data_IF_664504082572
#
_entry.id   IF_664504082572
#
_cell.length_a   1.000
_cell.length_b   1.000
_cell.length_c   1.000
_cell.angle_alpha   90.00
_cell.angle_beta   90.00
_cell.angle_gamma   90.00
#
_symmetry.space_group_name_H-M   'P 1'
#
loop_
_entity.id
_entity.type
_entity.pdbx_description
1 polymer ?
#
# COMPACT_ATOMS: atom_id res chain seq x y z
N UNK A 1 -57.61 -5.36 -39.68
CA UNK A 1 -56.30 -5.85 -38.96
C UNK A 1 -55.24 -4.86 -39.69
N UNK A 2 -55.06 -3.53 -38.99
CA UNK A 2 -53.55 -2.61 -39.64
C UNK A 2 -53.10 -3.11 -38.70
N UNK A 3 -51.61 -3.27 -39.16
CA UNK A 3 -50.48 -3.65 -38.57
C UNK A 3 -49.27 -2.42 -37.85
N UNK A 4 -49.42 -1.94 -36.85
CA UNK A 4 -48.16 -1.06 -36.22
C UNK A 4 -46.84 -1.41 -37.19
N UNK A 5 -46.52 -0.15 -37.68
CA UNK A 5 -45.29 0.09 -38.02
C UNK A 5 -44.69 1.23 -38.05
N UNK A 6 -43.80 1.01 -36.75
CA UNK A 6 -43.03 2.84 -36.40
C UNK A 6 -42.51 2.36 -35.01
N UNK A 7 -40.85 2.04 -34.75
CA UNK A 7 -39.71 1.64 -33.94
C UNK A 7 -39.47 0.51 -33.42
N UNK A 8 -37.86 0.22 -33.84
CA UNK A 8 -37.26 -0.69 -33.16
C UNK A 8 -35.83 -0.54 -33.99
N UNK A 9 -34.95 0.02 -34.32
CA UNK A 9 -34.03 -0.18 -34.88
C UNK A 9 -32.77 1.14 -34.66
N UNK A 10 -33.24 2.24 -33.83
CA UNK A 10 -32.69 3.49 -33.05
C UNK A 10 -32.29 3.36 -31.50
N UNK A 11 -33.16 2.33 -30.98
CA UNK A 11 -33.15 2.03 -30.22
C UNK A 11 -31.87 0.98 -29.51
N UNK A 12 -31.19 0.50 -30.08
CA UNK A 12 -30.33 -0.60 -30.00
C UNK A 12 -28.72 0.18 -30.09
N UNK A 13 -28.99 0.98 -31.42
CA UNK A 13 -27.54 2.24 -31.52
C UNK A 13 -27.55 2.90 -30.85
N UNK A 14 -28.64 3.68 -30.20
CA UNK A 14 -28.24 4.58 -29.05
C UNK A 14 -27.51 4.35 -27.95
N UNK A 15 -28.35 2.91 -27.60
CA UNK A 15 -27.95 2.06 -26.42
C UNK A 15 -26.13 1.89 -25.94
N UNK A 16 -26.16 1.22 -27.61
CA UNK A 16 -24.54 1.10 -27.77
C UNK A 16 -23.72 2.54 -28.11
N UNK A 17 -24.11 3.21 -28.36
CA UNK A 17 -23.41 5.06 -28.20
C UNK A 17 -23.09 5.10 -26.40
N UNK A 18 -24.54 5.67 -26.13
CA UNK A 18 -24.76 5.53 -24.56
C UNK A 18 -23.12 4.91 -23.87
N UNK A 19 -23.19 3.51 -24.10
CA UNK A 19 -22.13 2.55 -23.13
C UNK A 19 -20.94 2.95 -23.55
N UNK A 20 -20.95 2.90 -24.87
CA UNK A 20 -19.15 3.43 -25.49
C UNK A 20 -18.98 4.63 -24.97
N UNK A 21 -20.19 5.71 -24.78
CA UNK A 21 -19.76 7.10 -24.26
C UNK A 21 -18.98 6.92 -22.87
N UNK A 22 -19.99 6.14 -21.80
CA UNK A 22 -19.96 5.92 -20.30
C UNK A 22 -18.30 4.83 -19.97
N UNK A 23 -18.21 4.19 -21.39
CA UNK A 23 -16.67 3.47 -21.31
C UNK A 23 -15.91 4.13 -21.37
N UNK A 24 -15.56 4.91 -22.36
CA UNK A 24 -14.69 6.01 -22.51
C UNK A 24 -14.45 7.03 -21.29
N UNK A 25 -15.94 7.39 -20.89
CA UNK A 25 -15.93 8.24 -20.01
C UNK A 25 -15.25 7.49 -18.54
N UNK A 26 -15.42 6.23 -18.37
CA UNK A 26 -14.57 5.78 -16.79
C UNK A 26 -13.39 5.50 -17.58
N UNK A 27 -12.93 4.65 -18.60
CA UNK A 27 -11.47 4.44 -19.21
C UNK A 27 -10.68 5.71 -18.75
N UNK A 28 -11.08 7.25 -19.31
CA UNK A 28 -10.66 8.46 -18.95
C UNK A 28 -10.53 8.78 -17.68
N UNK A 29 -11.66 8.65 -16.95
CA UNK A 29 -11.19 8.84 -15.67
C UNK A 29 -10.60 8.67 -14.79
N UNK A 30 -10.70 6.91 -14.91
CA UNK A 30 -9.89 5.77 -14.13
C UNK A 30 -8.17 6.42 -14.31
N UNK A 31 -7.78 6.74 -16.07
CA UNK A 31 -6.33 7.38 -16.34
C UNK A 31 -6.26 8.28 -15.83
N UNK A 32 -7.06 9.32 -15.72
CA UNK A 32 -6.31 10.67 -14.73
C UNK A 32 -6.21 10.23 -13.46
N UNK A 33 -7.03 9.17 -12.97
CA UNK A 33 -6.83 8.39 -11.44
C UNK A 33 -5.46 7.60 -11.43
N UNK A 34 -5.20 7.36 -12.65
CA UNK A 34 -3.90 6.05 -12.37
C UNK A 34 -3.16 7.30 -12.39
N UNK A 35 -2.63 8.13 -13.14
CA UNK A 35 -2.12 9.70 -13.26
C UNK A 35 -1.79 10.33 -11.99
N UNK A 36 -2.81 10.36 -11.27
CA UNK A 36 -2.45 11.17 -10.23
C UNK A 36 -2.11 10.66 -8.75
N UNK A 37 -2.05 8.86 -9.09
CA UNK A 37 -1.94 8.00 -8.11
C UNK A 37 -1.12 7.03 -8.30
N UNK A 38 -0.76 6.74 -9.26
CA UNK A 38 0.11 5.55 -10.26
C UNK A 38 1.69 6.03 -9.94
N UNK A 39 1.73 7.75 -9.63
CA UNK A 39 3.12 8.05 -9.41
C UNK A 39 3.50 7.56 -7.32
N UNK A 40 2.09 7.07 -7.14
CA UNK A 40 2.27 6.57 -5.48
C UNK A 40 2.51 5.05 -5.54
N UNK A 41 1.60 4.43 -6.57
CA UNK A 41 1.18 3.14 -6.40
C UNK A 41 2.20 2.08 -7.10
N UNK A 42 2.99 2.57 -8.03
CA UNK A 42 3.82 1.51 -8.27
C UNK A 42 5.18 1.17 -7.83
N UNK A 43 5.67 1.93 -6.27
CA UNK A 43 6.90 1.50 -5.81
C UNK A 43 6.48 0.90 -4.45
N UNK A 44 5.18 0.91 -4.49
CA UNK A 44 4.51 -0.15 -3.23
C UNK A 44 4.47 -1.29 -3.33
N UNK A 45 4.85 -1.67 -4.61
CA UNK A 45 5.06 -3.18 -4.41
C UNK A 45 6.08 -4.19 -3.98
N UNK A 46 6.99 -3.74 -3.53
CA UNK A 46 8.19 -4.53 -2.76
C UNK A 46 8.13 -3.79 -1.13
N UNK A 47 7.72 -3.03 -0.93
CA UNK A 47 7.70 -2.34 0.46
C UNK A 47 6.67 -3.01 1.30
N UNK A 48 5.52 -3.24 1.05
CA UNK A 48 4.32 -3.82 1.33
C UNK A 48 4.55 -5.52 1.75
N UNK A 49 5.03 -6.32 0.78
CA UNK A 49 5.50 -7.79 1.23
C UNK A 49 6.54 -7.55 2.30
N UNK A 50 7.71 -6.72 2.10
CA UNK A 50 8.68 -6.64 3.09
C UNK A 50 8.64 -6.29 3.94
N UNK A 51 7.47 -5.30 4.29
CA UNK A 51 6.71 -4.83 5.54
C UNK A 51 5.73 -6.14 6.61
N UNK A 52 5.59 -6.66 5.51
CA UNK A 52 4.47 -8.06 6.26
C UNK A 52 5.72 -9.16 6.78
N UNK A 53 7.24 -9.47 6.12
CA UNK A 53 7.91 -10.04 6.75
C UNK A 53 8.69 -9.62 7.40
N UNK A 54 9.13 -8.40 8.00
CA UNK A 54 9.75 -7.84 8.88
C UNK A 54 8.52 -7.83 10.13
N UNK A 55 7.47 -7.42 9.77
CA UNK A 55 6.47 -7.51 11.14
C UNK A 55 5.88 -8.73 11.18
N UNK A 56 6.12 -10.14 10.81
CA UNK A 56 6.36 -11.33 11.43
C UNK A 56 7.43 -11.64 11.95
N UNK A 57 8.45 -10.83 11.46
CA UNK A 57 9.68 -11.15 12.35
C UNK A 57 9.68 -10.04 13.66
N UNK A 58 9.26 -9.30 13.59
CA UNK A 58 9.40 -8.29 14.39
C UNK A 58 8.50 -8.68 15.95
N UNK A 59 7.31 -9.16 15.48
CA UNK A 59 6.05 -9.67 16.36
C UNK A 59 6.45 -10.89 16.76
N UNK A 60 6.13 -11.21 18.38
CA UNK A 60 5.86 -12.58 18.96
C UNK A 60 4.29 -12.45 19.59
N UNK A 61 3.78 -12.93 19.12
CA UNK A 61 2.25 -12.84 19.27
C UNK A 61 1.52 -11.90 18.77
N UNK A 62 1.63 -11.03 17.87
CA UNK A 62 1.11 -9.84 17.15
C UNK A 62 1.85 -8.47 18.08
N UNK A 63 2.79 -8.66 18.83
CA UNK A 63 3.15 -7.60 19.53
C UNK A 63 4.77 -7.30 18.67
N UNK A 64 5.04 -6.57 18.47
CA UNK A 64 6.21 -6.20 18.23
C UNK A 64 7.24 -5.59 18.88
N UNK A 65 8.23 -6.53 19.24
CA UNK A 65 9.60 -6.30 19.99
C UNK A 65 10.83 -5.41 19.06
N UNK A 66 11.11 -3.48 19.79
CA UNK A 66 11.91 -3.31 19.24
C UNK A 66 13.81 -3.96 19.43
N UNK A 67 13.80 -4.68 20.28
CA UNK A 67 15.19 -5.14 20.42
C UNK A 67 15.80 -5.92 19.44
N UNK A 68 14.59 -6.51 18.48
CA UNK A 68 14.85 -7.42 17.51
C UNK A 68 14.65 -6.43 15.91
N UNK A 69 14.76 -5.19 16.04
CA UNK A 69 14.83 -4.06 14.66
C UNK A 69 15.71 -4.80 13.72
N UNK A 70 16.89 -5.30 14.53
CA UNK A 70 18.15 -5.30 13.48
C UNK A 70 18.15 -6.59 12.61
N UNK A 71 17.34 -7.96 13.51
CA UNK A 71 17.12 -9.13 13.07
C UNK A 71 15.98 -8.84 11.74
N UNK A 72 15.25 -7.74 12.01
CA UNK A 72 14.27 -7.84 10.76
C UNK A 72 14.57 -6.87 9.70
N UNK A 73 16.13 -6.64 9.52
CA UNK A 73 16.48 -6.19 7.92
C UNK A 73 17.15 -7.50 7.36
N UNK A 74 17.12 -8.71 7.92
CA UNK A 74 17.44 -10.14 6.85
C UNK A 74 16.02 -10.03 6.12
N UNK A 75 14.76 -9.73 6.64
CA UNK A 75 13.58 -9.30 5.84
C UNK A 75 13.94 -8.98 4.49
N UNK A 76 14.59 -7.92 3.93
CA UNK A 76 14.63 -7.35 3.32
C UNK A 76 15.30 -7.88 2.18
N UNK A 77 14.70 -8.07 0.52
CA UNK A 77 15.05 -9.08 -0.59
C UNK A 77 16.75 -8.27 -0.78
N UNK A 78 17.35 -9.77 -1.45
CA UNK A 78 18.56 -9.38 -1.47
C UNK A 78 18.84 -8.52 -3.01
N UNK A 79 19.29 -7.51 -2.85
CA UNK A 79 19.76 -6.51 -4.02
C UNK A 79 19.26 -5.01 -3.30
N UNK A 80 18.57 -5.19 -2.39
CA UNK A 80 17.56 -4.08 -2.12
C UNK A 80 18.37 -3.09 -0.76
N UNK A 81 18.18 -2.04 -0.49
CA UNK A 81 18.44 -1.59 0.95
C UNK A 81 16.79 -1.65 1.93
N UNK A 82 17.23 -1.68 2.92
CA UNK A 82 15.61 -1.46 4.00
C UNK A 82 16.38 -0.73 5.03
N UNK A 83 15.04 0.40 5.63
CA UNK A 83 15.53 1.05 6.72
C UNK A 83 13.77 0.60 7.42
N UNK A 84 14.11 0.23 8.77
CA UNK A 84 13.04 -0.34 9.47
C UNK A 84 12.99 0.96 10.47
N UNK A 85 11.80 1.77 10.67
CA UNK A 85 11.59 2.42 11.82
C UNK A 85 10.36 2.23 12.33
N UNK A 86 10.81 2.42 13.87
CA UNK A 86 9.48 1.76 14.90
C UNK A 86 8.97 3.04 15.47
N UNK A 87 8.05 3.47 15.69
CA UNK A 87 7.69 4.32 16.58
C UNK A 87 6.38 4.58 17.36
N UNK A 88 6.85 5.20 18.93
CA UNK A 88 5.65 4.55 19.73
C UNK A 88 5.03 6.04 20.22
N UNK A 89 3.65 6.38 20.44
CA UNK A 89 3.17 7.86 20.39
C UNK A 89 3.42 9.23 22.01
N UNK A 90 3.85 7.84 22.60
CA UNK A 90 4.68 8.28 24.04
C UNK A 90 6.06 8.60 23.87
N UNK A 91 7.20 8.53 22.48
CA UNK A 91 8.05 9.22 22.53
C UNK A 91 9.19 8.41 21.70
N UNK A 92 9.23 7.06 22.18
CA UNK A 92 10.17 6.05 21.41
C UNK A 92 10.44 5.97 20.23
N UNK A 93 11.09 5.87 19.53
CA UNK A 93 11.81 5.81 18.57
C UNK A 93 13.19 4.94 18.40
N UNK A 94 12.63 3.75 17.51
CA UNK A 94 13.89 3.01 17.31
C UNK A 94 14.53 2.83 15.64
N UNK A 95 15.45 3.25 14.84
CA UNK A 95 15.43 3.14 13.52
C UNK A 95 16.75 1.85 13.69
N UNK A 96 16.41 1.09 12.50
CA UNK A 96 17.91 0.26 11.84
C UNK A 96 17.62 0.66 10.20
N UNK A 97 19.15 0.02 10.01
CA UNK A 97 19.43 0.32 8.69
C UNK A 97 19.72 2.25 8.08
N UNK A 98 20.41 1.81 7.18
CA UNK A 98 21.07 3.21 6.21
C UNK A 98 19.69 4.08 6.31
N UNK A 99 20.38 5.56 5.65
CA UNK A 99 18.89 6.39 5.42
C UNK A 99 18.91 6.15 4.21
N UNK A 100 16.92 6.34 4.29
CA UNK A 100 16.51 6.21 3.17
C UNK A 100 16.52 7.42 2.15
N UNK A 101 16.87 7.20 0.97
CA UNK A 101 16.87 8.76 -0.34
C UNK A 101 15.61 9.42 -0.24
N UNK A 102 15.59 10.34 -0.72
CA UNK A 102 13.81 10.98 -0.69
C UNK A 102 13.26 9.97 -2.28
N UNK A 103 12.53 9.75 -1.83
CA UNK A 103 11.59 8.43 -2.48
C UNK A 103 11.73 7.21 -2.89
N UNK A 104 12.41 6.63 -1.58
CA UNK A 104 12.28 5.17 -0.87
C UNK A 104 10.97 4.52 -0.78
N UNK A 105 10.96 3.64 -1.58
CA UNK A 105 9.56 2.73 -1.28
C UNK A 105 8.86 2.87 0.24
N UNK A 106 8.06 2.82 0.55
CA UNK A 106 7.62 2.79 2.10
C UNK A 106 5.88 2.67 2.49
N UNK A 107 6.26 1.39 3.31
CA UNK A 107 4.77 1.40 4.05
C UNK A 107 4.56 0.91 5.78
N UNK A 108 3.61 1.54 5.91
CA UNK A 108 3.64 2.43 7.44
C UNK A 108 2.40 1.31 7.57
N UNK A 109 2.06 1.19 9.49
CA UNK A 109 1.44 -0.01 10.10
C UNK A 109 1.07 0.35 11.39
N UNK A 110 0.23 0.18 11.57
CA UNK A 110 -0.43 0.72 13.04
C UNK A 110 -0.02 -0.78 14.14
N UNK A 111 0.93 -0.93 14.50
CA UNK A 111 1.59 -2.29 15.66
C UNK A 111 1.47 -1.84 16.88
N UNK A 112 1.06 -2.59 17.89
CA UNK A 112 1.30 -2.80 19.24
C UNK A 112 3.16 -3.07 20.09
N UNK A 113 3.59 -2.72 20.63
CA UNK A 113 5.37 -2.07 20.75
C UNK A 113 5.23 -2.85 22.33
N UNK A 114 6.12 -3.43 22.52
CA UNK A 114 6.60 -3.96 23.90
C UNK A 114 7.68 -2.80 24.60
N UNK A 115 6.82 -2.11 25.21
CA UNK A 115 7.92 -1.42 25.92
C UNK A 115 8.74 -1.62 27.35
N UNK A 116 8.30 -2.72 27.76
CA UNK A 116 8.82 -3.05 28.96
C UNK A 116 8.24 -5.04 29.17
N UNK A 117 8.17 -5.75 30.17
CA UNK A 117 7.78 -6.98 30.14
C UNK A 117 6.46 -6.61 30.79
N UNK A 118 5.35 -7.41 30.02
CA UNK A 118 3.89 -6.49 30.18
C UNK A 118 3.51 -5.22 30.17
N UNK A 119 4.32 -4.25 29.39
CA UNK A 119 3.77 -2.98 29.36
C UNK A 119 3.95 -2.88 27.68
N UNK A 120 2.65 -2.90 26.87
CA UNK A 120 2.74 -2.78 25.30
C UNK A 120 2.27 -1.18 24.94
N UNK A 121 2.53 -0.27 23.91
CA UNK A 121 1.69 0.68 23.58
C UNK A 121 1.95 0.21 22.00
N UNK A 122 0.78 1.50 21.93
CA UNK A 122 0.34 1.70 19.87
C UNK A 122 1.72 2.13 19.32
N UNK A 123 1.92 2.03 18.53
CA UNK A 123 2.41 2.40 17.74
C UNK A 123 2.48 2.31 16.09
N UNK A 124 3.77 3.14 15.46
CA UNK A 124 3.51 2.97 13.99
C UNK A 124 4.81 2.03 13.56
N UNK A 125 5.02 1.14 12.60
CA UNK A 125 5.79 0.59 12.08
C UNK A 125 6.25 1.01 10.94
N UNK A 126 7.36 1.97 10.86
CA UNK A 126 7.23 2.14 8.89
C UNK A 126 8.62 1.57 8.68
N UNK A 127 8.06 0.52 7.43
CA UNK A 127 9.26 0.28 6.35
C UNK A 127 9.82 1.01 5.19
N UNK A 128 11.23 1.19 5.23
CA UNK A 128 11.52 1.84 4.03
C UNK A 128 12.31 0.98 3.04
N UNK A 129 12.31 0.46 1.46
CA UNK A 129 13.16 -0.07 0.68
C UNK A 129 13.28 0.45 -0.62
N UNK A 130 14.52 0.57 -1.02
CA UNK A 130 15.17 0.95 -1.67
C UNK A 130 16.11 0.63 -2.57
N UNK A 131 17.05 0.88 -3.58
CA UNK A 131 17.66 -0.14 -4.49
C UNK A 131 19.14 0.57 -4.60
#
# INVERSE_FOLDING_TARGET
MSRSSGRATTEPLAALVAVFAVGVGLSLYAGVLDEAFGTMNQDRSVAAPTADAVEQRLSSAGIVDPARTNAALDAVPAGYRGNVTVTVDDGGRWSTGPTPPSGADSDTRTVSVRMAPGTVRRGRLRVRVWR
#
